data_IF_223828761482
#
_entry.id   IF_223828761482
#
_cell.length_a   1.000
_cell.length_b   1.000
_cell.length_c   1.000
_cell.angle_alpha   90.00
_cell.angle_beta   90.00
_cell.angle_gamma   90.00
#
_symmetry.space_group_name_H-M   'P 1'
#
loop_
_entity.id
_entity.type
_entity.pdbx_description
1 polymer ?
#
# COMPACT_ATOMS: atom_id res chain seq x y z
N UNK A 1 -14.26 7.28 7.73
CA UNK A 1 -13.69 5.82 7.27
C UNK A 1 -13.79 4.45 8.22
N UNK A 2 -13.39 4.36 9.53
CA UNK A 2 -13.55 3.41 10.17
C UNK A 2 -14.70 2.67 10.13
N UNK A 3 -15.92 3.74 10.76
CA UNK A 3 -17.25 3.21 10.88
C UNK A 3 -18.01 3.23 9.73
N UNK A 4 -17.44 3.28 8.86
CA UNK A 4 -18.31 2.98 7.41
C UNK A 4 -17.73 1.83 6.97
N UNK A 5 -16.13 0.93 7.55
CA UNK A 5 -15.41 0.13 6.76
C UNK A 5 -15.19 -1.01 7.59
N UNK A 6 -15.81 -0.75 9.02
CA UNK A 6 -15.61 -2.03 10.36
C UNK A 6 -16.86 -2.31 11.08
N UNK A 7 -17.06 -3.20 10.93
CA UNK A 7 -18.16 -3.69 12.13
C UNK A 7 -18.10 -2.67 13.48
N UNK A 8 -16.30 -3.17 14.40
CA UNK A 8 -16.46 -3.25 15.57
C UNK A 8 -15.81 -1.46 15.21
N UNK A 9 -15.40 -0.61 16.03
CA UNK A 9 -14.96 0.72 15.25
C UNK A 9 -14.15 1.36 16.39
N UNK A 10 -14.10 0.11 17.29
CA UNK A 10 -13.31 0.51 19.64
C UNK A 10 -11.97 0.05 19.23
N UNK A 11 -11.58 -0.45 17.99
CA UNK A 11 -10.20 -0.90 18.08
C UNK A 11 -9.19 0.28 17.97
N UNK A 12 -7.68 -0.06 17.54
CA UNK A 12 -6.54 1.06 17.80
C UNK A 12 -6.30 1.22 16.13
N UNK A 13 -6.33 2.50 15.94
CA UNK A 13 -5.93 3.21 14.85
C UNK A 13 -4.35 3.38 14.85
N UNK A 14 -3.57 2.93 14.06
CA UNK A 14 -1.73 3.03 13.93
C UNK A 14 -1.43 3.69 12.73
N UNK A 15 -0.39 4.60 12.45
CA UNK A 15 -0.09 5.57 11.58
C UNK A 15 1.33 5.17 11.57
N UNK A 16 1.84 4.21 10.17
CA UNK A 16 3.31 4.33 9.80
C UNK A 16 4.30 3.74 11.24
N UNK A 17 3.61 2.45 11.71
CA UNK A 17 4.59 1.99 12.30
C UNK A 17 4.51 0.48 11.74
N UNK A 18 5.62 -0.27 11.54
CA UNK A 18 5.43 -1.66 11.10
C UNK A 18 5.64 -2.56 12.35
N UNK A 19 4.66 -3.84 12.31
CA UNK A 19 5.07 -4.65 13.30
C UNK A 19 6.13 -5.16 13.18
N UNK A 20 6.90 -5.07 12.48
CA UNK A 20 8.56 -5.61 12.88
C UNK A 20 9.89 -4.43 12.69
N UNK A 21 10.51 -5.02 13.30
CA UNK A 21 11.80 -4.03 12.66
C UNK A 21 12.63 -4.58 11.56
N UNK A 22 13.26 -3.74 10.75
CA UNK A 22 14.47 -4.05 9.85
C UNK A 22 14.98 -5.25 9.75
N UNK A 23 15.24 -5.73 11.28
CA UNK A 23 15.68 -7.02 12.19
C UNK A 23 14.97 -8.04 12.26
N UNK A 24 14.08 -8.09 11.89
CA UNK A 24 12.98 -8.83 12.11
C UNK A 24 12.32 -9.24 13.40
N UNK A 25 13.06 -8.52 14.49
CA UNK A 25 12.49 -8.44 15.77
C UNK A 25 10.93 -7.46 16.00
N UNK A 26 10.14 -8.00 17.17
CA UNK A 26 8.92 -6.67 17.17
C UNK A 26 9.34 -5.62 17.48
N UNK A 27 8.43 -4.53 16.65
CA UNK A 27 8.63 -3.16 16.78
C UNK A 27 8.42 -2.14 18.29
N UNK A 28 9.26 -1.89 19.40
CA UNK A 28 9.10 -1.54 20.59
C UNK A 28 7.55 -0.49 20.72
N UNK A 29 6.89 -0.99 21.98
CA UNK A 29 5.65 -0.57 22.60
C UNK A 29 6.15 0.86 22.75
N UNK A 30 6.93 1.50 22.66
CA UNK A 30 7.21 2.87 22.92
C UNK A 30 6.78 3.56 21.66
N UNK A 31 7.33 2.37 20.49
CA UNK A 31 7.07 3.08 19.00
C UNK A 31 5.63 2.86 18.34
N UNK A 32 5.04 1.81 18.97
CA UNK A 32 3.44 1.37 18.57
C UNK A 32 2.44 2.47 19.74
N UNK A 33 2.89 2.84 20.41
CA UNK A 33 2.10 4.01 21.35
C UNK A 33 2.19 5.39 20.32
N UNK A 34 3.31 5.40 20.46
CA UNK A 34 3.55 6.89 19.54
C UNK A 34 2.44 6.91 18.29
N UNK A 35 2.40 5.97 17.31
CA UNK A 35 1.83 5.65 16.40
C UNK A 35 0.32 5.86 16.46
N UNK A 36 -0.30 5.47 17.66
CA UNK A 36 -1.91 5.96 17.40
C UNK A 36 -2.35 6.88 17.45
N UNK A 37 -3.60 6.50 16.29
CA UNK A 37 -4.36 7.69 16.29
C UNK A 37 -5.77 7.97 17.25
N UNK A 38 -6.01 6.57 17.36
CA UNK A 38 -7.58 6.51 18.86
C UNK A 38 -6.67 6.15 19.55
N UNK A 39 -7.34 6.24 20.33
CA UNK A 39 -7.63 5.34 21.76
C UNK A 39 -6.04 5.59 22.32
N UNK A 40 -5.53 7.15 22.22
CA UNK A 40 -4.45 7.64 22.70
C UNK A 40 -4.20 7.24 24.14
N UNK A 41 -3.06 6.86 25.09
CA UNK A 41 -2.80 6.51 25.76
C UNK A 41 -1.27 5.88 26.22
N UNK A 42 -0.75 5.91 27.08
CA UNK A 42 0.11 4.91 26.86
C UNK A 42 0.02 3.30 28.24
N UNK A 43 -1.19 3.91 28.59
CA UNK A 43 -2.02 2.05 28.76
C UNK A 43 -2.64 1.65 28.57
N UNK A 44 -2.97 1.67 27.22
CA UNK A 44 -3.78 1.44 25.86
C UNK A 44 -3.03 0.16 25.32
N UNK A 45 -3.92 -0.69 25.67
CA UNK A 45 -3.88 -2.03 25.34
C UNK A 45 -3.90 -2.25 23.90
N UNK A 46 -2.69 -3.00 23.35
CA UNK A 46 -2.32 -3.26 22.27
C UNK A 46 -2.08 -4.63 22.10
N UNK A 47 -2.51 -5.82 22.63
CA UNK A 47 -2.12 -6.76 22.57
C UNK A 47 -2.20 -7.61 21.22
N UNK A 48 -3.41 -6.77 20.01
CA UNK A 48 -3.57 -7.64 19.15
C UNK A 48 -2.03 -7.40 18.13
N UNK A 49 -1.93 -6.14 18.06
CA UNK A 49 -0.59 -5.73 17.12
C UNK A 49 0.61 -6.45 17.84
N UNK A 50 0.84 -6.28 18.80
CA UNK A 50 2.19 -7.11 19.41
C UNK A 50 2.41 -8.25 19.38
N UNK A 51 1.05 -9.13 19.79
CA UNK A 51 0.77 -10.95 19.37
C UNK A 51 1.02 -11.09 18.16
N UNK A 52 0.54 -10.56 17.08
CA UNK A 52 1.29 -10.47 15.44
C UNK A 52 2.65 -10.33 15.20
N UNK A 53 2.80 -9.43 15.81
CA UNK A 53 4.49 -8.59 16.26
C UNK A 53 5.12 -9.86 16.14
N UNK A 54 4.80 -10.55 17.14
CA UNK A 54 5.92 -11.44 18.21
C UNK A 54 5.51 -12.96 17.13
N UNK A 55 4.67 -13.34 17.32
CA UNK A 55 3.97 -14.61 16.64
C UNK A 55 4.94 -14.54 15.44
N UNK A 56 4.66 -13.62 14.28
CA UNK A 56 5.33 -13.63 13.28
C UNK A 56 6.85 -13.16 13.26
N UNK A 57 7.45 -12.67 14.30
CA UNK A 57 9.20 -12.53 14.73
C UNK A 57 9.55 -14.03 14.94
N UNK A 58 8.70 -14.88 15.65
CA UNK A 58 9.11 -16.38 16.04
C UNK A 58 8.67 -17.05 14.53
N UNK A 59 8.20 -17.01 14.08
CA UNK A 59 7.37 -17.91 12.72
C UNK A 59 8.73 -18.51 11.99
N UNK A 60 8.66 -19.55 11.80
CA UNK A 60 9.50 -20.08 10.56
C UNK A 60 8.94 -19.69 9.21
N UNK A 61 9.62 -19.79 8.49
CA UNK A 61 8.70 -20.13 6.80
C UNK A 61 7.75 -20.25 6.68
N UNK A 62 7.67 -21.65 6.75
CA UNK A 62 7.03 -22.75 7.12
C UNK A 62 5.03 -22.31 7.71
N UNK A 63 5.64 -21.86 8.69
CA UNK A 63 4.13 -21.51 9.75
C UNK A 63 4.04 -19.73 9.81
N UNK A 64 4.71 -19.27 8.72
CA UNK A 64 4.47 -17.38 8.51
C UNK A 64 2.93 -17.23 8.03
N UNK A 65 2.76 -18.01 6.73
CA UNK A 65 1.63 -18.03 6.12
C UNK A 65 0.09 -18.63 7.28
N UNK A 66 0.42 -19.58 8.35
CA UNK A 66 -0.78 -19.53 9.35
C UNK A 66 -1.07 -18.24 10.08
N UNK A 67 0.49 -17.86 10.64
CA UNK A 67 0.12 -16.33 10.89
C UNK A 67 -0.53 -15.42 10.35
N UNK A 68 -0.19 -15.28 9.14
CA UNK A 68 -0.94 -14.47 8.56
C UNK A 68 -2.53 -14.90 8.78
N UNK A 69 -3.02 -16.11 8.36
CA UNK A 69 -4.53 -15.90 8.28
C UNK A 69 -4.83 -16.07 9.63
N UNK A 70 -3.80 -16.23 10.50
CA UNK A 70 -4.63 -16.10 12.51
C UNK A 70 -4.42 -14.30 12.52
N UNK A 71 -4.27 -13.55 12.07
CA UNK A 71 -4.22 -12.17 12.39
C UNK A 71 -4.91 -11.11 11.22
N UNK A 72 -4.64 -11.77 9.93
CA UNK A 72 -5.51 -11.07 8.51
C UNK A 72 -6.40 -11.29 8.44
N UNK A 73 -6.85 -10.45 7.32
CA UNK A 73 -7.90 -11.03 6.74
C UNK A 73 -7.43 -11.34 5.23
N UNK A 74 -7.00 -12.45 4.48
CA UNK A 74 -6.90 -12.67 3.33
C UNK A 74 -7.07 -12.19 2.38
N UNK A 75 -8.58 -12.14 2.32
CA UNK A 75 -9.20 -11.52 0.95
C UNK A 75 -8.71 -9.98 0.89
N UNK A 76 -9.01 -9.60 2.24
CA UNK A 76 -8.23 -7.50 1.87
C UNK A 76 -7.16 -7.63 1.87
N UNK A 77 -5.97 -8.14 2.33
CA UNK A 77 -4.61 -8.26 2.11
C UNK A 77 -4.15 -8.23 0.65
N UNK A 78 -4.74 -9.55 -0.09
CA UNK A 78 -4.51 -9.93 -1.44
C UNK A 78 -5.55 -8.96 -2.63
N UNK A 79 -6.51 -8.37 -1.91
CA UNK A 79 -6.45 -6.92 -2.74
C UNK A 79 -6.15 -6.19 -2.89
N UNK A 80 -5.38 -5.46 -1.29
CA UNK A 80 -5.04 -4.71 -1.40
C UNK A 80 -3.29 -4.34 -1.99
N UNK A 81 -2.49 -5.93 -2.41
CA UNK A 81 -1.36 -5.82 -2.92
C UNK A 81 -2.26 -6.25 -4.50
N UNK A 82 -2.81 -6.61 -4.98
CA UNK A 82 -3.08 -6.57 -6.20
C UNK A 82 -3.49 -4.76 -6.83
N UNK A 83 -4.19 -4.65 -6.23
CA UNK A 83 -4.21 -2.58 -5.80
C UNK A 83 -3.29 -1.61 -6.50
N UNK A 84 -2.17 -2.04 -5.32
CA UNK A 84 -1.14 -1.34 -4.88
C UNK A 84 -0.12 -1.43 -5.88
N UNK A 85 0.09 -2.99 -6.53
CA UNK A 85 1.03 -3.24 -7.52
C UNK A 85 0.51 -2.91 -8.87
N UNK A 86 -0.83 -3.34 -9.61
CA UNK A 86 -1.38 -2.87 -10.60
C UNK A 86 -1.03 -0.96 -10.63
N UNK A 87 -1.51 0.00 -9.24
CA UNK A 87 -1.36 1.45 -9.68
C UNK A 87 0.71 1.75 -9.68
N UNK A 88 1.22 0.57 -9.62
CA UNK A 88 2.60 1.02 -8.98
C UNK A 88 2.91 1.96 -8.08
N UNK A 89 2.26 2.04 -7.39
CA UNK A 89 1.97 2.94 -6.01
C UNK A 89 3.79 2.91 -5.19
N UNK A 90 4.31 3.96 -5.78
CA UNK A 90 5.49 4.29 -5.57
C UNK A 90 6.46 4.93 -4.06
N UNK A 91 5.33 4.99 -2.79
CA UNK A 91 5.93 5.51 -1.87
C UNK A 91 4.95 4.85 -0.62
N UNK A 92 4.66 3.34 -1.20
CA UNK A 92 3.82 2.52 -0.06
C UNK A 92 4.78 1.32 0.55
N UNK A 93 3.60 0.52 1.10
CA UNK A 93 4.25 -0.32 1.77
C UNK A 93 5.21 -1.37 0.83
N UNK A 94 5.47 -1.34 -0.15
CA UNK A 94 7.09 -1.70 -0.88
C UNK A 94 7.78 -1.35 -1.33
N UNK A 95 8.01 -0.15 -0.73
CA UNK A 95 8.95 0.74 -0.85
C UNK A 95 9.66 0.88 0.77
N UNK A 96 11.20 0.39 0.77
CA UNK A 96 11.55 0.15 1.81
C UNK A 96 13.17 1.26 1.65
N UNK A 97 12.33 2.31 2.37
CA UNK A 97 13.83 3.50 2.47
C UNK A 97 14.49 3.15 3.46
N UNK A 98 16.09 3.24 3.52
CA UNK A 98 17.11 3.41 4.06
C UNK A 98 17.57 4.35 4.91
N UNK A 99 17.44 4.86 5.82
CA UNK A 99 17.88 5.92 6.80
C UNK A 99 18.55 5.62 7.78
N UNK A 100 20.14 5.67 7.30
CA UNK A 100 21.04 5.94 8.94
C UNK A 100 20.96 4.12 9.03
N UNK A 101 20.58 3.96 10.34
CA UNK A 101 20.52 2.20 10.58
C UNK A 101 18.92 1.37 10.63
N UNK A 102 18.70 2.03 9.64
CA UNK A 102 16.88 1.36 9.31
C UNK A 102 16.71 1.21 8.49
N UNK A 103 15.73 0.39 8.18
CA UNK A 103 14.37 0.78 6.71
C UNK A 103 13.00 1.06 7.50
N UNK A 104 12.38 1.69 6.59
CA UNK A 104 11.21 1.66 7.02
C UNK A 104 10.32 2.32 5.38
N UNK A 105 9.21 1.55 5.71
CA UNK A 105 8.29 2.01 4.36
C UNK A 105 7.04 3.07 4.68
N UNK A 106 6.41 3.98 4.04
CA UNK A 106 5.48 4.97 4.40
C UNK A 106 4.08 4.33 3.99
N UNK A 107 3.19 5.61 4.08
CA UNK A 107 1.59 5.65 3.44
C UNK A 107 1.12 4.79 3.61
N UNK A 108 0.74 4.13 5.03
CA UNK A 108 -0.40 3.32 5.54
C UNK A 108 -1.14 3.28 7.15
N UNK A 109 -2.37 2.69 6.83
CA UNK A 109 -2.70 3.11 8.64
C UNK A 109 -2.42 1.59 8.78
N UNK A 110 -2.35 0.54 9.78
CA UNK A 110 -3.08 -0.44 10.59
C UNK A 110 -3.83 -0.22 11.53
N UNK A 111 -5.01 -0.82 11.35
CA UNK A 111 -6.27 -1.06 12.28
C UNK A 111 -6.44 -2.35 13.02
N UNK A 112 -6.79 -2.40 14.52
CA UNK A 112 -7.08 -3.36 14.93
C UNK A 112 -8.56 -3.43 15.12
N UNK A 113 -9.16 -4.61 14.95
CA UNK A 113 -10.42 -4.95 15.04
C UNK A 113 -10.29 -6.19 15.83
N UNK A 114 -10.92 -5.51 17.30
CA UNK A 114 -10.85 -6.44 18.12
C UNK A 114 -11.98 -7.63 18.41
N UNK A 115 -13.05 -7.46 17.87
CA UNK A 115 -14.31 -8.51 17.88
C UNK A 115 -13.56 -9.64 17.17
N UNK A 116 -12.77 -9.68 16.10
CA UNK A 116 -12.32 -10.39 15.23
C UNK A 116 -10.89 -10.71 15.53
N UNK A 117 -10.21 -10.01 16.40
CA UNK A 117 -9.16 -10.38 16.80
C UNK A 117 -7.66 -10.58 15.35
N UNK A 118 -8.36 -9.56 14.82
CA UNK A 118 -7.62 -9.09 13.17
C UNK A 118 -6.71 -7.81 13.29
N UNK A 119 -6.27 -7.73 12.16
CA UNK A 119 -5.47 -6.27 12.06
C UNK A 119 -5.33 -5.89 10.62
N UNK A 120 -5.83 -4.99 9.88
CA UNK A 120 -5.82 -4.42 8.75
C UNK A 120 -5.01 -3.32 8.01
N UNK A 121 -4.26 -3.64 6.80
CA UNK A 121 -4.05 -2.49 5.94
C UNK A 121 -4.46 -1.67 5.50
N UNK A 122 -4.73 -0.49 6.06
CA UNK A 122 -4.97 0.48 4.94
C UNK A 122 -4.57 1.70 3.95
N UNK A 123 -4.99 1.79 2.78
CA UNK A 123 -3.78 2.25 2.41
C UNK A 123 -3.96 3.69 3.01
N UNK A 124 -2.89 4.77 2.31
CA UNK A 124 -2.96 6.17 2.99
C UNK A 124 -1.95 7.01 1.69
N UNK A 125 -2.16 8.12 1.23
CA UNK A 125 -1.37 8.93 0.65
C UNK A 125 -0.76 8.54 -0.60
N UNK A 126 -1.84 8.38 -1.59
CA UNK A 126 -1.60 7.41 -2.78
C UNK A 126 -1.05 8.56 -4.28
N UNK A 127 -0.62 9.36 -3.64
CA UNK A 127 -0.17 10.53 -4.47
C UNK A 127 1.08 10.54 -5.29
N UNK A 128 1.87 9.61 -5.01
CA UNK A 128 3.04 8.98 -5.79
C UNK A 128 2.66 7.22 -6.62
N UNK A 129 1.33 7.11 -6.71
CA UNK A 129 0.67 6.25 -7.40
C UNK A 129 0.69 6.80 -8.85
N UNK A 130 0.89 5.57 -9.93
CA UNK A 130 0.57 5.76 -11.56
C UNK A 130 1.83 6.33 -12.14
N UNK A 131 2.70 6.95 -11.25
CA UNK A 131 4.02 7.56 -11.86
C UNK A 131 4.71 6.89 -12.80
N UNK A 132 5.03 5.07 -12.20
CA UNK A 132 5.92 4.69 -12.98
C UNK A 132 5.66 3.61 -13.95
N UNK A 133 3.90 4.10 -14.21
CA UNK A 133 3.30 3.54 -15.23
C UNK A 133 3.80 3.92 -16.89
N UNK A 134 4.36 5.02 -17.31
CA UNK A 134 5.09 5.64 -17.96
C UNK A 134 6.58 5.45 -18.13
N UNK A 135 7.12 4.78 -19.27
CA UNK A 135 8.69 4.67 -19.20
C UNK A 135 9.57 6.42 -19.11
N UNK A 136 8.46 7.28 -19.02
CA UNK A 136 9.05 8.50 -18.81
C UNK A 136 9.50 9.10 -17.62
N UNK A 137 8.88 8.75 -16.37
CA UNK A 137 9.40 9.10 -15.45
C UNK A 137 9.64 7.83 -14.52
N UNK A 138 10.48 6.72 -14.62
CA UNK A 138 10.24 5.82 -13.83
C UNK A 138 11.08 6.13 -13.06
N UNK A 139 10.92 6.17 -11.34
CA UNK A 139 11.63 6.90 -10.35
C UNK A 139 12.09 5.63 -9.96
N UNK A 140 11.63 4.10 -9.36
CA UNK A 140 11.79 3.14 -9.31
C UNK A 140 11.04 1.87 -9.60
N UNK A 141 11.77 1.42 -10.91
CA UNK A 141 11.09 0.15 -11.36
C UNK A 141 10.95 -1.08 -10.54
N UNK A 142 9.91 -1.77 -9.87
CA UNK A 142 9.79 -2.71 -9.17
C UNK A 142 9.16 -3.76 -9.84
N UNK A 143 10.01 -5.27 -10.53
CA UNK A 143 9.87 -6.04 -10.93
C UNK A 143 8.96 -7.03 -10.91
N UNK A 144 8.94 -7.04 -9.28
CA UNK A 144 8.22 -7.91 -9.25
C UNK A 144 6.84 -8.16 -7.80
N UNK A 145 6.07 -8.48 -7.67
CA UNK A 145 4.27 -8.02 -7.30
C UNK A 145 4.90 -8.16 -5.14
N UNK A 146 6.32 -8.64 -4.85
CA UNK A 146 6.23 -8.30 -3.84
C UNK A 146 6.73 -7.64 -3.24
N UNK A 147 7.81 -6.61 -4.01
CA UNK A 147 9.23 -5.82 -3.91
C UNK A 147 10.30 -6.57 -4.05
N UNK A 148 10.42 -7.58 -4.67
CA UNK A 148 11.96 -8.29 -5.03
C UNK A 148 12.55 -7.51 -5.86
N UNK A 149 13.56 -6.51 -5.55
CA UNK A 149 14.56 -5.85 -7.02
C UNK A 149 15.92 -6.77 -7.36
N UNK A 150 16.39 -6.77 -5.74
CA UNK A 150 17.51 -7.71 -5.41
C UNK A 150 17.71 -9.32 -4.91
N UNK A 151 18.68 -9.81 -5.43
CA UNK A 151 18.75 -11.78 -4.98
C UNK A 151 18.76 -11.39 -3.36
N UNK A 152 19.59 -10.79 -3.25
CA UNK A 152 19.76 -10.32 -1.47
C UNK A 152 19.13 -9.22 -0.70
N UNK A 153 19.68 -9.08 0.47
CA UNK A 153 18.75 -8.03 0.72
C UNK A 153 19.79 -6.31 1.12
N UNK A 154 20.63 -6.42 -0.24
CA UNK A 154 21.13 -5.53 0.20
C UNK A 154 20.82 -4.00 -0.61
N UNK A 155 21.15 -2.70 -0.16
CA UNK A 155 20.54 -1.69 -0.14
C UNK A 155 21.18 -1.06 -1.53
N UNK A 156 20.16 -0.54 -2.71
CA UNK A 156 20.19 -0.06 -4.07
C UNK A 156 19.86 1.52 -3.90
N UNK A 157 20.07 2.26 -4.79
CA UNK A 157 19.89 3.80 -4.90
C UNK A 157 18.46 3.95 -5.18
N UNK A 158 17.61 4.96 -4.94
CA UNK A 158 16.16 4.75 -5.18
C UNK A 158 16.22 5.93 -6.56
N UNK A 159 16.61 5.83 -7.48
CA UNK A 159 16.42 6.76 -8.67
C UNK A 159 17.43 7.64 -8.12
N UNK A 160 17.79 8.86 -9.26
CA UNK A 160 18.72 9.90 -8.45
C UNK A 160 18.34 10.78 -7.25
N UNK A 161 17.33 10.43 -6.57
CA UNK A 161 17.17 11.58 -5.72
C UNK A 161 18.29 11.11 -4.06
N UNK A 162 19.37 10.47 -4.12
CA UNK A 162 20.48 10.18 -3.60
C UNK A 162 19.97 9.49 -2.01
N UNK A 163 18.49 8.74 -1.71
CA UNK A 163 18.26 7.97 -0.99
C UNK A 163 18.49 6.47 -1.21
N UNK A 164 18.24 5.48 -0.57
CA UNK A 164 18.79 4.42 -0.62
C UNK A 164 17.59 3.67 -0.13
N UNK A 165 17.26 1.93 -0.69
CA UNK A 165 15.86 1.60 -0.34
C UNK A 165 16.56 -0.16 -0.52
N UNK A 166 16.24 -0.84 0.17
CA UNK A 166 15.45 -2.25 0.17
C UNK A 166 14.78 -3.07 -0.25
N UNK A 167 14.89 -4.01 -0.88
CA UNK A 167 13.79 -5.37 -1.47
C UNK A 167 12.67 -5.14 -0.20
N UNK A 168 11.35 -4.87 -0.61
CA UNK A 168 10.34 -5.76 0.55
C UNK A 168 10.36 -6.46 0.49
N UNK A 169 10.58 -7.47 0.09
CA UNK A 169 10.13 -8.57 0.29
C UNK A 169 11.29 -9.28 1.31
N UNK A 170 12.27 -8.62 1.85
CA UNK A 170 12.74 -8.76 2.66
C UNK A 170 12.40 -8.97 3.80
N UNK A 171 11.28 -8.30 4.13
CA UNK A 171 10.48 -7.93 5.04
C UNK A 171 9.78 -9.74 5.59
N UNK A 172 9.54 -9.96 6.50
CA UNK A 172 9.47 -11.46 7.18
C UNK A 172 7.55 -11.15 6.38
N UNK A 173 6.77 -10.42 6.81
CA UNK A 173 5.55 -10.14 6.69
C UNK A 173 5.16 -10.04 5.06
N UNK A 174 5.58 -9.50 4.11
CA UNK A 174 5.62 -9.61 2.85
C UNK A 174 6.33 -10.46 2.16
N UNK A 175 7.32 -10.87 2.53
CA UNK A 175 7.44 -12.59 2.30
C UNK A 175 6.47 -13.65 2.41
N UNK A 176 5.76 -13.41 3.50
CA UNK A 176 4.67 -14.13 3.46
C UNK A 176 3.33 -14.15 2.63
N UNK A 177 3.40 -12.80 2.83
CA UNK A 177 2.38 -12.33 1.80
C UNK A 177 2.59 -13.12 0.56
N UNK A 178 3.59 -13.51 -0.22
CA UNK A 178 3.78 -14.01 -1.44
C UNK A 178 4.19 -15.74 -1.67
N UNK A 179 3.72 -16.23 -0.10
CA UNK A 179 3.47 -17.78 0.24
C UNK A 179 1.48 -17.66 -0.36
N UNK A 180 0.96 -16.40 -0.87
CA UNK A 180 -0.54 -17.00 -1.23
C UNK A 180 -0.78 -16.33 -2.75
N UNK A 181 0.23 -16.94 -3.65
CA UNK A 181 0.43 -16.85 -5.10
C UNK A 181 -1.04 -16.79 -5.80
N UNK A 182 -1.89 -18.44 -5.63
CA UNK A 182 -3.07 -18.53 -6.42
C UNK A 182 -4.26 -17.42 -5.91
N UNK A 183 -4.23 -17.02 -4.45
CA UNK A 183 -4.82 -15.91 -3.95
C UNK A 183 -4.71 -14.56 -4.50
N UNK A 184 -3.42 -14.05 -4.74
CA UNK A 184 -3.42 -13.08 -5.42
C UNK A 184 -3.87 -13.01 -7.18
N UNK A 185 -3.47 -13.97 -7.83
CA UNK A 185 -3.59 -14.06 -8.72
C UNK A 185 -5.03 -14.36 -9.40
N UNK A 186 -5.87 -14.93 -7.88
CA UNK A 186 -7.47 -14.56 -8.22
C UNK A 186 -7.51 -12.94 -7.84
N UNK A 187 -6.91 -11.96 -7.29
CA UNK A 187 -7.35 -10.73 -6.87
C UNK A 187 -7.12 -10.24 -8.12
N UNK A 188 -5.79 -10.09 -8.60
CA UNK A 188 -5.19 -9.25 -10.29
C UNK A 188 -6.78 -9.53 -11.19
N UNK A 189 -7.47 -11.35 -11.23
CA UNK A 189 -7.73 -11.52 -11.86
C UNK A 189 -9.73 -10.44 -12.14
N UNK A 190 -9.88 -10.54 -10.72
CA UNK A 190 -11.06 -10.06 -10.08
C UNK A 190 -10.81 -8.38 -10.65
N UNK A 191 -9.53 -7.70 -10.31
CA UNK A 191 -9.34 -6.15 -10.61
C UNK A 191 -9.53 -6.25 -12.17
N UNK A 192 -9.00 -6.79 -13.05
CA UNK A 192 -8.62 -6.49 -14.25
C UNK A 192 -10.64 -6.61 -14.60
N UNK A 193 -11.36 -7.98 -14.38
CA UNK A 193 -12.60 -7.85 -14.99
C UNK A 193 -13.70 -7.50 -14.49
N UNK A 194 -13.68 -6.75 -13.12
CA UNK A 194 -14.98 -6.30 -12.35
C UNK A 194 -14.54 -4.92 -12.39
N UNK A 195 -13.46 -4.58 -12.09
CA UNK A 195 -13.31 -2.91 -11.37
C UNK A 195 -12.52 -2.11 -12.57
N UNK A 196 -11.55 -2.33 -13.21
CA UNK A 196 -10.97 -1.80 -14.49
C UNK A 196 -12.11 -0.78 -15.18
N UNK A 197 -12.98 -1.40 -16.06
CA UNK A 197 -13.61 -0.60 -16.67
C UNK A 197 -14.91 0.44 -15.77
N UNK A 198 -14.73 0.11 -14.29
CA UNK A 198 -15.63 1.30 -13.74
C UNK A 198 -14.67 2.25 -13.04
N UNK A 199 -13.48 2.03 -13.05
CA UNK A 199 -12.63 2.85 -13.33
C UNK A 199 -12.72 4.04 -13.86
N UNK A 200 -12.82 3.43 -15.29
CA UNK A 200 -12.59 4.31 -16.33
C UNK A 200 -14.03 5.15 -16.35
N UNK A 201 -15.54 4.95 -16.25
CA UNK A 201 -16.49 5.60 -15.73
C UNK A 201 -16.55 6.48 -14.23
N UNK A 202 -15.72 6.27 -13.11
CA UNK A 202 -16.05 6.57 -12.68
C UNK A 202 -14.74 8.02 -12.83
N UNK A 203 -13.75 7.99 -13.68
CA UNK A 203 -12.58 8.98 -13.89
C UNK A 203 -13.71 10.10 -14.43
N UNK A 204 -14.99 9.69 -15.55
CA UNK A 204 -15.50 10.48 -16.75
C UNK A 204 -16.58 10.83 -15.88
N UNK A 205 -17.01 10.60 -14.28
CA UNK A 205 -18.45 10.84 -13.82
C UNK A 205 -17.45 12.40 -12.65
N UNK A 206 -16.46 11.54 -12.21
CA UNK A 206 -16.03 13.13 -11.15
C UNK A 206 -15.42 13.98 -11.82
N UNK A 207 -14.48 14.16 -13.29
CA UNK A 207 -14.27 14.87 -14.24
C UNK A 207 -15.12 15.88 -14.16
N UNK A 208 -16.55 15.47 -14.71
CA UNK A 208 -18.10 16.14 -15.07
C UNK A 208 -18.18 16.79 -13.46
N UNK A 209 -18.31 16.44 -12.42
CA UNK A 209 -17.99 16.88 -11.43
C UNK A 209 -17.49 18.37 -10.77
N UNK A 210 -16.55 17.75 -10.65
CA UNK A 210 -15.09 19.15 -10.49
C UNK A 210 -15.08 20.47 -11.48
N UNK A 211 -15.29 19.75 -12.96
CA UNK A 211 -15.34 20.87 -14.05
C UNK A 211 -15.15 22.39 -13.69
N UNK A 212 -16.55 22.58 -12.84
CA UNK A 212 -16.50 24.21 -12.85
C UNK A 212 -15.89 24.57 -11.72
N UNK A 213 -15.90 23.43 -10.59
CA UNK A 213 -14.97 24.17 -9.74
C UNK A 213 -13.35 23.87 -10.05
N UNK A 214 -12.78 23.87 -10.82
CA UNK A 214 -11.92 23.62 -11.51
C UNK A 214 -11.37 25.20 -12.61
N UNK A 215 -12.43 25.48 -13.10
CA UNK A 215 -12.50 26.43 -13.76
C UNK A 215 -12.54 27.81 -12.97
N UNK A 216 -13.33 27.57 -11.88
CA UNK A 216 -13.61 28.66 -10.83
C UNK A 216 -12.55 29.15 -10.48
N UNK A 217 -12.09 28.12 -9.49
CA UNK A 217 -10.24 28.11 -8.83
C UNK A 217 -9.29 28.75 -9.63
N UNK A 218 -9.30 28.55 -11.00
CA UNK A 218 -8.39 29.05 -11.71
C UNK A 218 -8.66 30.33 -11.96
N UNK A 219 -9.95 30.64 -11.83
CA UNK A 219 -10.24 32.46 -11.80
C UNK A 219 -9.92 32.98 -10.60
N UNK A 220 -10.19 32.60 -9.89
CA UNK A 220 -9.84 32.88 -8.51
C UNK A 220 -8.16 32.85 -8.02
N UNK A 221 -7.23 32.17 -8.96
CA UNK A 221 -6.02 32.06 -8.27
C UNK A 221 -5.06 31.66 -9.46
N UNK A 222 -4.66 32.88 -10.10
CA UNK A 222 -3.83 32.51 -11.52
C UNK A 222 -2.60 30.94 -11.68
N UNK A 223 -2.48 30.88 -10.05
CA UNK A 223 -0.99 30.03 -9.83
C UNK A 223 -1.53 28.49 -9.82
N UNK A 224 -3.38 28.67 -9.70
CA UNK A 224 -3.79 27.26 -9.48
C UNK A 224 -3.94 26.40 -11.34
N UNK A 225 -4.03 24.93 -10.73
CA UNK A 225 -4.05 24.58 -12.03
C UNK A 225 -5.05 24.63 -13.17
N UNK A 226 -4.28 25.33 -14.17
CA UNK A 226 -5.15 25.67 -15.48
C UNK A 226 -5.99 24.54 -15.88
N UNK A 227 -7.57 24.75 -16.72
CA UNK A 227 -8.73 23.58 -17.24
C UNK A 227 -8.15 22.79 -17.92
N UNK A 228 -7.18 23.50 -19.16
CA UNK A 228 -6.80 22.85 -19.94
C UNK A 228 -5.60 21.80 -19.50
N UNK A 229 -4.63 21.83 -18.08
CA UNK A 229 -3.68 21.32 -18.18
C UNK A 229 -4.46 20.01 -17.30
N UNK A 230 -5.62 20.43 -16.35
CA UNK A 230 -6.09 19.82 -15.70
C UNK A 230 -7.24 18.35 -16.73
N UNK A 231 -7.55 18.80 -17.91
CA UNK A 231 -8.04 17.57 -18.31
C UNK A 231 -7.42 17.18 -19.41
N UNK A 232 -5.56 17.46 -19.34
CA UNK A 232 -4.48 16.87 -20.15
C UNK A 232 -4.50 15.46 -18.93
N UNK A 233 -4.06 15.96 -17.94
CA UNK A 233 -3.72 15.15 -16.69
C UNK A 233 -5.09 13.97 -16.29
N UNK A 234 -6.39 14.68 -16.87
CA UNK A 234 -7.56 13.44 -16.59
C UNK A 234 -7.01 12.46 -18.26
N UNK A 235 -6.48 13.07 -19.22
CA UNK A 235 -6.79 11.43 -20.21
C UNK A 235 -5.29 10.97 -19.96
N UNK A 236 -4.29 11.93 -19.34
CA UNK A 236 -3.03 11.26 -19.06
C UNK A 236 -3.63 9.65 -17.76
N UNK A 237 -4.49 10.25 -16.74
CA UNK A 237 -4.96 9.16 -15.95
C UNK A 237 -5.38 7.74 -16.57
N UNK A 238 -6.50 7.89 -17.49
CA UNK A 238 -7.14 7.48 -18.30
C UNK A 238 -6.03 6.28 -19.51
N UNK A 239 -5.34 7.15 -20.01
CA UNK A 239 -3.98 6.26 -20.15
C UNK A 239 -3.41 5.42 -19.35
N UNK A 240 -3.03 5.91 -18.01
CA UNK A 240 -2.16 5.07 -17.30
C UNK A 240 -3.15 3.46 -16.89
N UNK A 241 -4.50 4.13 -17.02
CA UNK A 241 -5.56 2.58 -16.33
C UNK A 241 -5.65 1.56 -17.39
N UNK A 242 -5.58 2.24 -18.85
CA UNK A 242 -5.40 1.58 -20.09
C UNK A 242 -4.14 0.37 -19.64
N UNK A 243 -2.52 1.02 -19.77
CA UNK A 243 -1.44 0.31 -19.47
C UNK A 243 -2.04 -0.50 -18.05
N UNK A 244 -2.62 -0.44 -16.67
CA UNK A 244 -3.17 -1.38 -15.88
C UNK A 244 -3.68 -2.37 -16.91
N UNK A 245 -4.68 -2.32 -17.27
CA UNK A 245 -5.44 -3.15 -17.96
C UNK A 245 -4.34 -4.33 -19.03
N UNK A 246 -3.72 -3.96 -20.05
CA UNK A 246 -2.76 -4.21 -20.12
C UNK A 246 -1.47 -5.05 -19.82
N UNK A 247 -1.16 -4.72 -18.66
CA UNK A 247 -0.36 -5.28 -17.86
C UNK A 247 -0.81 -6.35 -17.01
N UNK A 248 -2.04 -6.30 -16.25
CA UNK A 248 -2.51 -7.13 -15.44
C UNK A 248 -2.91 -8.23 -16.61
N UNK A 249 -3.82 -8.22 -17.47
CA UNK A 249 -3.63 -9.37 -18.64
C UNK A 249 -2.68 -10.15 -19.18
N UNK A 250 -1.48 -9.40 -19.29
CA UNK A 250 -0.35 -10.45 -19.28
C UNK A 250 0.09 -11.21 -18.28
N UNK A 251 0.23 -10.26 -16.62
CA UNK A 251 0.23 -10.74 -15.84
C UNK A 251 -0.37 -12.15 -14.85
N UNK A 252 -1.69 -12.44 -15.67
CA UNK A 252 -2.64 -13.27 -15.58
C UNK A 252 -1.96 -14.79 -16.36
N UNK A 253 -1.78 -14.30 -18.12
CA UNK A 253 -1.54 -15.49 -18.48
C UNK A 253 -0.36 -16.89 -18.56
N UNK A 254 0.77 -15.59 -17.74
CA UNK A 254 2.24 -16.57 -17.33
C UNK A 254 2.06 -17.14 -16.21
#
# INVERSE_FOLDING_TARGET
>A
FIKQNFDDTSGNLYKEVWPLTHKGTPSPRNSIIKALKTNKGINTNIDIFQSFAKTMSEASSSQAKEVITSFMDLEKIMSYIAVDRAIRNDDGVFHWYEFGQGASNHNYYWYEEPSKRKIHLIPWDLDNAFENLSSINEVTFIPDDFGEITNNCDSFPYGEFGFWQRSASCDAIINAWSAFDNEYVEKKKKLLNDHLDKAFLMVDEWKNQIESATIEANKADINSLSPNKWLRHVDILKSQLYLIKLDLSRSIED
#
